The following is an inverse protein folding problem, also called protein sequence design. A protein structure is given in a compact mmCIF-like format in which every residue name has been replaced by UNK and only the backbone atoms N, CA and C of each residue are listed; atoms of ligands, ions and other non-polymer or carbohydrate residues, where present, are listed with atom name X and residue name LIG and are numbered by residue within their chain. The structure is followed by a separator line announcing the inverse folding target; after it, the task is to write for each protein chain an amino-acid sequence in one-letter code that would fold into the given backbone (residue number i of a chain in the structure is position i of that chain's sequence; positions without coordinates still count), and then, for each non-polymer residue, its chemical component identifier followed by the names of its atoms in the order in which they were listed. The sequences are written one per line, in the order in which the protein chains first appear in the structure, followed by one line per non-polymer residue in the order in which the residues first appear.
data_IF_342219136751
#
_entry.id   IF_342219136751
#
_cell.length_a   1.000
_cell.length_b   1.000
_cell.length_c   1.000
_cell.angle_alpha   90.00
_cell.angle_beta   90.00
_cell.angle_gamma   90.00
#
_symmetry.space_group_name_H-M   'P 1'
#
loop_
_entity.id
_entity.type
_entity.pdbx_description
1 polymer ?
#
# COMPACT_ATOMS: atom_id res chain seq x y z
N UNK A 1 -47.32 1.71 18.49
CA UNK A 1 -46.00 2.09 19.39
C UNK A 1 -44.82 2.67 18.98
N UNK A 2 -44.96 4.09 19.41
CA UNK A 2 -43.79 4.76 17.92
C UNK A 2 -42.42 4.21 19.44
N UNK A 3 -41.30 3.73 18.79
CA UNK A 3 -40.03 3.67 19.38
C UNK A 3 -39.69 5.21 19.25
N UNK A 4 -39.15 5.68 20.66
CA UNK A 4 -38.84 7.04 21.26
C UNK A 4 -37.19 6.45 20.74
N UNK A 5 -36.72 7.02 19.51
CA UNK A 5 -34.82 6.54 19.66
C UNK A 5 -34.55 7.91 20.16
N UNK A 6 -34.06 7.69 21.63
CA UNK A 6 -33.29 8.69 22.49
C UNK A 6 -31.85 8.61 21.62
N UNK A 7 -31.47 9.75 21.47
CA UNK A 7 -30.64 10.15 20.67
C UNK A 7 -29.18 10.16 21.83
N UNK A 8 -28.56 8.98 21.16
CA UNK A 8 -27.04 8.86 21.86
C UNK A 8 -25.95 9.83 21.58
N UNK A 9 -25.14 9.73 23.15
CA UNK A 9 -24.40 11.33 23.22
C UNK A 9 -23.23 10.80 22.20
N UNK A 10 -22.40 11.99 21.79
CA UNK A 10 -21.19 11.89 20.60
C UNK A 10 -20.15 11.05 21.22
N UNK A 11 -19.72 10.83 22.82
CA UNK A 11 -19.21 9.80 23.33
C UNK A 11 -19.39 8.86 22.87
N UNK A 12 -20.69 8.37 22.72
CA UNK A 12 -20.79 6.55 21.99
C UNK A 12 -20.57 5.91 20.94
N UNK A 13 -20.64 7.07 19.86
CA UNK A 13 -19.77 7.03 18.42
C UNK A 13 -18.46 6.83 18.48
N UNK A 14 -17.93 7.43 19.22
CA UNK A 14 -16.27 7.46 19.44
C UNK A 14 -16.02 5.78 19.66
N UNK A 15 -16.38 5.68 21.31
CA UNK A 15 -16.41 4.80 21.86
C UNK A 15 -16.13 3.47 20.54
N UNK A 16 -17.80 3.38 19.88
CA UNK A 16 -17.76 2.54 19.41
C UNK A 16 -17.21 2.09 17.63
N UNK A 17 -16.45 2.91 17.47
CA UNK A 17 -15.78 3.57 16.49
C UNK A 17 -14.38 2.94 16.26
N UNK A 18 -13.50 3.33 18.05
CA UNK A 18 -12.74 2.61 18.83
C UNK A 18 -12.62 0.91 18.99
N UNK A 19 -14.22 0.37 18.76
CA UNK A 19 -14.10 -0.61 19.77
C UNK A 19 -15.47 -0.74 19.22
N UNK A 20 -15.03 -1.82 17.43
CA UNK A 20 -16.21 -2.37 17.13
C UNK A 20 -16.86 -4.00 17.93
N UNK A 21 -18.20 -4.02 17.72
CA UNK A 21 -18.54 -5.22 18.51
C UNK A 21 -18.97 -6.27 17.27
N UNK A 22 -18.74 -7.39 17.77
CA UNK A 22 -19.05 -8.74 16.67
C UNK A 22 -20.05 -9.35 17.48
N UNK A 23 -20.62 -9.62 16.95
CA UNK A 23 -21.84 -11.10 18.13
C UNK A 23 -22.31 -11.93 16.80
N UNK A 24 -22.34 -12.96 17.32
CA UNK A 24 -22.45 -13.95 16.53
C UNK A 24 -22.95 -15.19 17.55
N UNK A 25 -24.11 -16.14 16.67
CA UNK A 25 -24.78 -16.67 17.49
C UNK A 25 -24.08 -18.51 17.10
N UNK A 26 -23.51 -19.03 18.68
CA UNK A 26 -23.05 -20.51 18.27
C UNK A 26 -24.17 -21.50 18.40
N UNK A 27 -24.00 -22.65 17.37
CA UNK A 27 -24.67 -23.92 17.50
C UNK A 27 -23.95 -24.30 19.11
N UNK A 28 -24.55 -25.52 19.70
CA UNK A 28 -24.51 -26.29 20.67
C UNK A 28 -22.92 -26.99 20.41
N UNK A 29 -22.85 -27.43 19.27
CA UNK A 29 -21.66 -28.00 19.70
C UNK A 29 -19.95 -27.20 19.66
N UNK A 30 -20.42 -25.69 18.56
CA UNK A 30 -19.15 -24.93 18.51
C UNK A 30 -19.39 -24.31 20.71
N UNK A 31 -20.09 -23.99 21.20
CA UNK A 31 -20.82 -23.54 22.46
C UNK A 31 -19.62 -24.68 23.34
N UNK A 32 -19.38 -25.69 23.53
CA UNK A 32 -19.49 -27.40 23.92
C UNK A 32 -17.53 -27.44 23.74
N UNK A 33 -17.21 -27.09 22.26
CA UNK A 33 -16.20 -26.97 21.97
C UNK A 33 -15.41 -25.96 22.68
N UNK A 34 -16.28 -24.92 22.68
CA UNK A 34 -15.49 -23.80 23.27
C UNK A 34 -15.17 -23.70 25.14
N UNK A 35 -16.36 -24.13 25.23
CA UNK A 35 -16.49 -24.03 27.26
C UNK A 35 -14.80 -25.28 27.48
N UNK A 36 -14.76 -26.06 26.51
CA UNK A 36 -13.95 -26.89 26.99
C UNK A 36 -12.30 -26.25 26.61
N UNK A 37 -12.49 -25.58 25.50
CA UNK A 37 -11.04 -24.80 25.39
C UNK A 37 -11.10 -23.39 26.24
N UNK A 38 -12.28 -23.48 27.00
CA UNK A 38 -11.86 -21.97 27.63
C UNK A 38 -11.46 -22.20 29.04
N UNK A 39 -11.96 -23.58 29.40
CA UNK A 39 -11.51 -23.62 31.01
C UNK A 39 -11.95 -22.76 32.10
N UNK A 40 -10.55 -21.90 32.97
CA UNK A 40 -11.10 -20.74 33.79
C UNK A 40 -11.08 -19.51 33.40
N UNK A 41 -10.56 -19.23 31.76
CA UNK A 41 -10.79 -17.97 31.07
C UNK A 41 -12.17 -17.46 30.96
N UNK A 42 -12.42 -16.36 30.36
CA UNK A 42 -13.27 -15.77 29.67
C UNK A 42 -13.62 -15.85 28.55
N UNK A 43 -14.87 -16.25 27.90
CA UNK A 43 -15.08 -16.40 26.15
C UNK A 43 -14.19 -15.35 25.49
N UNK A 44 -14.54 -14.50 25.91
CA UNK A 44 -13.67 -13.05 25.26
C UNK A 44 -12.36 -13.46 24.99
N UNK A 45 -11.77 -13.65 26.26
CA UNK A 45 -10.16 -13.40 26.38
C UNK A 45 -10.01 -15.31 25.25
N UNK A 46 -10.43 -16.27 25.27
CA UNK A 46 -9.98 -17.44 24.19
C UNK A 46 -10.94 -17.08 23.27
N UNK A 47 -11.99 -16.49 22.75
CA UNK A 47 -11.88 -16.09 21.08
C UNK A 47 -11.21 -14.96 20.50
N UNK A 48 -10.17 -14.11 21.56
CA UNK A 48 -9.23 -13.46 21.29
C UNK A 48 -8.07 -14.24 21.25
N UNK A 49 -7.52 -14.81 21.60
CA UNK A 49 -6.44 -16.14 21.78
C UNK A 49 -6.31 -16.60 20.50
N UNK A 50 -7.55 -17.27 20.31
CA UNK A 50 -7.78 -18.05 18.86
C UNK A 50 -7.69 -17.16 17.50
N UNK A 51 -8.37 -16.20 17.59
CA UNK A 51 -7.87 -14.83 16.44
C UNK A 51 -6.97 -14.74 16.51
N UNK A 52 -5.95 -14.50 17.31
CA UNK A 52 -4.53 -13.96 17.36
C UNK A 52 -3.74 -15.42 17.18
N UNK A 53 -3.58 -16.39 17.45
CA UNK A 53 -2.94 -17.41 16.94
C UNK A 53 -3.51 -18.05 15.74
N UNK A 54 -4.40 -17.67 15.20
CA UNK A 54 -4.62 -18.00 13.66
C UNK A 54 -4.24 -16.90 12.57
N UNK A 55 -4.94 -15.44 13.24
CA UNK A 55 -5.15 -14.81 12.04
C UNK A 55 -3.41 -13.61 11.96
N UNK A 56 -2.75 -13.58 12.93
CA UNK A 56 -0.98 -13.40 13.31
C UNK A 56 -0.22 -13.88 12.37
N UNK A 57 -0.33 -15.36 12.51
CA UNK A 57 0.99 -16.04 11.55
C UNK A 57 0.64 -15.74 10.11
N UNK A 58 -0.86 -16.13 9.49
CA UNK A 58 -1.19 -15.83 8.18
C UNK A 58 -0.83 -14.30 7.63
N UNK A 59 -1.43 -13.47 8.27
CA UNK A 59 -1.06 -12.03 7.86
C UNK A 59 0.64 -12.06 8.11
N UNK A 60 1.47 -12.34 9.03
CA UNK A 60 2.56 -11.99 9.00
C UNK A 60 3.29 -12.39 8.58
N UNK A 61 2.87 -13.80 7.41
CA UNK A 61 3.68 -14.61 6.54
C UNK A 61 3.35 -13.62 5.36
N UNK A 62 2.12 -13.17 4.66
CA UNK A 62 1.88 -12.98 3.67
C UNK A 62 2.32 -10.85 3.39
N UNK A 63 2.62 -10.60 4.56
CA UNK A 63 2.91 -9.27 5.31
C UNK A 63 4.70 -9.10 4.40
N UNK A 64 5.36 -10.34 5.08
CA UNK A 64 6.91 -10.32 4.73
C UNK A 64 7.09 -10.94 3.09
N UNK A 65 6.03 -11.75 2.54
CA UNK A 65 5.73 -12.22 0.81
C UNK A 65 5.45 -10.80 0.30
N UNK A 66 4.84 -9.73 0.53
CA UNK A 66 4.34 -8.25 0.58
C UNK A 66 5.72 -7.45 0.32
N UNK A 67 6.57 -7.36 1.45
CA UNK A 67 7.78 -6.66 1.55
C UNK A 67 8.65 -7.46 0.44
N UNK A 68 8.89 -8.83 0.56
CA UNK A 68 10.14 -9.17 -0.27
C UNK A 68 9.41 -8.79 -1.70
N UNK A 69 8.54 -8.93 -2.66
CA UNK A 69 8.12 -8.46 -3.60
C UNK A 69 8.25 -7.00 -3.49
N UNK A 70 8.01 -6.21 -3.06
CA UNK A 70 8.00 -4.83 -3.08
C UNK A 70 9.91 -4.58 -2.80
N UNK A 71 10.73 -5.51 -2.73
CA UNK A 71 12.08 -5.31 -2.67
C UNK A 71 12.58 -5.44 -3.71
N UNK A 72 12.00 -6.77 -4.59
CA UNK A 72 12.50 -7.03 -5.74
C UNK A 72 12.16 -6.05 -6.43
N UNK A 73 10.66 -5.90 -6.63
CA UNK A 73 10.11 -4.55 -7.39
C UNK A 73 10.93 -3.26 -7.69
N UNK A 74 11.61 -2.74 -6.68
CA UNK A 74 12.45 -1.51 -6.26
C UNK A 74 13.21 -1.56 -6.85
N UNK A 75 14.27 -2.99 -6.47
CA UNK A 75 15.34 -3.38 -7.12
C UNK A 75 15.32 -3.30 -8.93
N UNK A 76 14.10 -3.57 -9.66
CA UNK A 76 13.87 -3.92 -10.78
C UNK A 76 13.91 -2.22 -11.35
N UNK A 77 13.02 -1.29 -10.34
CA UNK A 77 12.72 -0.32 -11.27
C UNK A 77 13.79 0.79 -11.02
N UNK A 78 14.78 0.47 -10.11
CA UNK A 78 16.34 1.42 -9.68
C UNK A 78 17.03 0.86 -11.10
N UNK A 79 17.00 -0.34 -11.17
CA UNK A 79 17.45 -0.76 -12.45
C UNK A 79 16.77 -0.16 -13.96
N UNK A 80 16.12 -0.47 -13.80
CA UNK A 80 15.15 0.88 -15.28
C UNK A 80 15.16 1.92 -15.51
N UNK A 81 15.55 2.82 -14.53
CA UNK A 81 15.69 4.03 -14.07
C UNK A 81 17.11 4.21 -14.73
N UNK A 82 17.94 3.26 -14.44
CA UNK A 82 19.50 3.28 -14.90
C UNK A 82 19.37 2.60 -16.77
N UNK A 83 18.48 2.45 -17.15
CA UNK A 83 18.51 2.41 -18.54
C UNK A 83 17.86 2.74 -19.88
N UNK A 84 16.97 4.28 -19.17
CA UNK A 84 16.90 5.05 -19.91
C UNK A 84 17.83 5.97 -20.46
N UNK A 85 18.57 5.53 -21.70
CA UNK A 85 19.55 5.72 -21.82
C UNK A 85 19.40 6.40 -23.12
N UNK A 86 20.38 7.62 -23.39
CA UNK A 86 20.28 8.26 -24.95
C UNK A 86 21.83 9.02 -25.31
N UNK A 87 22.43 8.32 -26.04
CA UNK A 87 23.85 8.75 -26.19
C UNK A 87 23.49 9.91 -27.59
N UNK A 88 24.37 10.57 -26.89
CA UNK A 88 24.71 12.05 -27.40
C UNK A 88 26.31 12.20 -27.66
N UNK A 89 26.67 13.04 -28.51
CA UNK A 89 28.06 13.59 -29.07
C UNK A 89 28.10 14.56 -27.66
N UNK A 90 29.90 14.30 -27.39
CA UNK A 90 30.41 15.11 -26.33
C UNK A 90 30.29 16.81 -27.29
N UNK A 91 29.95 17.88 -27.10
CA UNK A 91 29.84 18.93 -27.85
C UNK A 91 31.54 19.60 -27.54
N UNK A 92 32.19 19.09 -26.97
CA UNK A 92 33.82 19.72 -27.11
C UNK A 92 34.70 18.60 -27.97
N UNK A 93 34.59 17.48 -27.60
CA UNK A 93 35.29 16.36 -28.49
C UNK A 93 35.07 15.44 -29.33
N UNK A 94 33.52 15.30 -29.65
CA UNK A 94 32.82 14.78 -30.26
C UNK A 94 32.43 12.99 -29.88
N UNK A 95 33.63 12.99 -28.72
CA UNK A 95 33.36 11.26 -28.46
C UNK A 95 31.64 10.81 -28.06
N UNK A 96 31.03 10.16 -27.73
CA UNK A 96 29.73 9.47 -27.59
C UNK A 96 29.51 9.64 -25.84
N UNK A 97 28.65 9.65 -25.28
CA UNK A 97 28.40 10.75 -23.72
C UNK A 97 27.39 9.96 -23.84
N UNK A 98 26.89 8.81 -23.02
CA UNK A 98 25.64 8.31 -22.09
C UNK A 98 24.88 9.38 -21.08
N UNK A 99 23.66 9.85 -21.57
CA UNK A 99 23.23 10.11 -20.60
C UNK A 99 22.19 9.56 -19.65
N UNK A 100 21.64 9.72 -18.62
CA UNK A 100 20.92 8.72 -18.02
C UNK A 100 20.12 9.40 -16.77
N UNK A 101 18.96 9.09 -16.74
CA UNK A 101 17.95 10.07 -15.47
C UNK A 101 18.96 9.89 -13.84
N UNK A 102 19.83 9.10 -13.77
CA UNK A 102 20.59 9.34 -12.87
C UNK A 102 21.75 10.12 -12.92
N UNK A 103 21.93 10.95 -13.96
CA UNK A 103 23.05 11.95 -13.50
C UNK A 103 22.38 13.10 -12.81
N UNK A 104 23.37 13.82 -12.82
CA UNK A 104 23.57 15.16 -11.18
C UNK A 104 23.03 16.18 -12.39
N UNK A 105 22.97 16.12 -13.26
CA UNK A 105 22.65 17.40 -14.53
C UNK A 105 21.51 17.30 -15.20
N UNK A 106 20.49 15.42 -14.88
CA UNK A 106 19.49 15.81 -15.86
C UNK A 106 18.14 16.37 -15.51
N UNK A 107 18.23 16.24 -14.02
CA UNK A 107 16.99 17.22 -14.08
C UNK A 107 17.34 18.87 -13.72
N UNK A 108 18.19 19.60 -13.63
CA UNK A 108 18.75 20.74 -13.76
C UNK A 108 19.17 21.70 -15.25
N UNK A 109 19.59 20.05 -16.21
CA UNK A 109 19.88 21.02 -17.47
C UNK A 109 19.37 19.63 -18.76
N UNK A 110 19.46 18.52 -18.22
CA UNK A 110 18.84 17.71 -19.54
C UNK A 110 17.24 17.98 -19.62
N UNK A 111 16.76 17.56 -18.71
CA UNK A 111 15.22 17.75 -19.19
C UNK A 111 14.80 19.25 -19.40
N UNK A 112 15.28 20.39 -19.01
CA UNK A 112 14.68 21.61 -19.34
C UNK A 112 15.22 21.41 -20.87
N UNK A 113 16.18 21.26 -21.11
CA UNK A 113 17.10 21.28 -22.56
C UNK A 113 15.75 20.13 -23.66
N UNK A 114 15.53 19.34 -23.15
CA UNK A 114 14.77 18.27 -23.67
C UNK A 114 13.04 18.69 -23.66
N UNK A 115 12.54 19.41 -22.81
CA UNK A 115 11.60 19.84 -22.69
C UNK A 115 11.19 21.00 -24.14
N UNK A 116 12.49 21.94 -23.87
CA UNK A 116 12.26 23.24 -24.50
C UNK A 116 12.90 22.61 -26.60
N UNK A 117 13.55 21.87 -26.40
CA UNK A 117 13.70 21.45 -27.99
C UNK A 117 12.50 20.63 -28.96
N UNK A 118 11.77 19.65 -27.71
CA UNK A 118 10.12 19.25 -28.22
C UNK A 118 9.31 19.70 -27.66
N UNK A 119 8.99 21.31 -27.36
CA UNK A 119 7.93 22.03 -26.68
C UNK A 119 7.16 21.86 -27.81
N UNK A 120 7.03 21.63 -29.40
CA UNK A 120 6.14 21.45 -30.16
C UNK A 120 5.55 20.24 -30.29
N UNK A 121 6.23 19.02 -29.76
CA UNK A 121 5.91 17.70 -30.17
C UNK A 121 5.29 17.10 -29.01
N UNK A 122 3.42 16.98 -29.30
CA UNK A 122 2.81 16.43 -28.29
C UNK A 122 2.12 14.82 -28.66
N UNK A 123 1.38 14.78 -27.81
CA UNK A 123 0.67 13.32 -28.29
C UNK A 123 -0.44 13.60 -29.45
N UNK A 124 -0.78 13.16 -30.49
CA UNK A 124 -1.27 13.85 -31.44
C UNK A 124 -3.02 13.19 -30.84
N UNK A 125 -3.57 12.50 -29.89
CA UNK A 125 -4.81 12.79 -29.49
C UNK A 125 -4.28 12.15 -28.27
N UNK A 126 -5.17 13.06 -27.23
CA UNK A 126 -5.70 12.88 -25.33
C UNK A 126 -4.08 12.95 -24.63
N UNK A 127 -3.61 14.45 -24.73
CA UNK A 127 -2.36 13.96 -23.82
C UNK A 127 -3.55 14.31 -22.60
N UNK A 128 -3.26 13.24 -21.62
CA UNK A 128 -3.62 13.19 -19.66
C UNK A 128 -3.32 14.46 -19.04
N UNK A 129 -2.75 15.21 -19.37
CA UNK A 129 -2.23 16.44 -18.67
C UNK A 129 -2.85 17.57 -19.38
N UNK A 130 -3.88 17.49 -20.60
CA UNK A 130 -4.36 18.45 -21.03
C UNK A 130 -5.75 18.73 -20.08
N UNK A 131 -5.50 19.35 -19.58
CA UNK A 131 -7.18 20.05 -18.85
C UNK A 131 -6.56 21.46 -18.49
#
# INVERSE_FOLDING_TARGET
MTENKTKRPPSYYKYKKEHPTVSFILNRELKEALDKLKGDKSYGQTVIQIIESKVNPDLSKQIKEMQEEISILNKQSEFLRGLQRFEVPCAKCGEPMNITSNDKNWHTKVIPRLRNAFRDWGHLWNCPNEK
#
